data_IF_182297131699
#
_entry.id   IF_182297131699
#
_cell.length_a   1.000
_cell.length_b   1.000
_cell.length_c   1.000
_cell.angle_alpha   90.00
_cell.angle_beta   90.00
_cell.angle_gamma   90.00
#
_symmetry.space_group_name_H-M   'P 1'
#
loop_
_entity.id
_entity.type
_entity.pdbx_description
1 polymer ?
#
# COMPACT_ATOMS: atom_id res chain seq x y z
N UNK A 1 -6.58 6.07 -12.68
CA UNK A 1 -8.01 5.01 -12.60
C UNK A 1 -8.66 5.15 -13.56
N UNK A 2 -9.36 4.11 -14.55
CA UNK A 2 -9.69 4.18 -15.60
C UNK A 2 -11.31 4.68 -15.05
N UNK A 3 -12.55 4.79 -16.22
CA UNK A 3 -13.40 5.81 -16.30
C UNK A 3 -14.75 4.58 -15.73
N UNK A 4 -14.40 3.62 -16.26
CA UNK A 4 -15.15 2.74 -15.31
C UNK A 4 -15.16 2.21 -13.97
N UNK A 5 -13.85 2.18 -13.53
CA UNK A 5 -13.62 2.09 -12.26
C UNK A 5 -14.25 3.37 -10.93
N UNK A 6 -14.02 4.24 -11.84
CA UNK A 6 -14.29 5.75 -11.30
C UNK A 6 -15.82 5.94 -10.88
N UNK A 7 -16.38 5.34 -11.87
CA UNK A 7 -18.10 5.05 -12.15
C UNK A 7 -18.67 4.40 -11.25
N UNK A 8 -18.13 3.21 -10.83
CA UNK A 8 -18.51 2.12 -9.53
C UNK A 8 -18.52 2.17 -8.53
N UNK A 9 -17.21 2.81 -8.39
CA UNK A 9 -16.60 3.67 -7.02
C UNK A 9 -15.87 4.88 -6.98
N UNK A 10 -17.08 6.09 -7.07
CA UNK A 10 -16.43 7.48 -7.08
C UNK A 10 -15.89 7.34 -6.17
N UNK A 11 -16.31 7.45 -4.50
CA UNK A 11 -15.24 7.73 -2.91
C UNK A 11 -13.83 6.88 -3.46
N UNK A 12 -13.49 6.51 -3.97
CA UNK A 12 -12.23 5.49 -3.74
C UNK A 12 -11.11 6.84 -3.30
N UNK A 13 -10.64 6.21 -2.17
CA UNK A 13 -9.24 7.18 -2.01
C UNK A 13 -8.36 7.05 -1.78
N UNK A 14 -7.85 5.34 -2.18
CA UNK A 14 -6.29 5.39 -2.14
C UNK A 14 -6.78 3.82 -2.83
N UNK A 15 -5.62 2.95 -4.14
CA UNK A 15 -5.35 2.19 -4.83
C UNK A 15 -4.02 1.41 -3.65
N UNK A 16 -4.23 0.19 -3.34
CA UNK A 16 -2.89 -0.06 -2.18
C UNK A 16 -2.74 -1.26 -2.94
N UNK A 17 -1.38 -1.79 -3.51
CA UNK A 17 -0.49 -2.57 -3.74
C UNK A 17 0.59 -3.06 -3.91
N UNK A 18 1.00 -4.15 -3.90
CA UNK A 18 2.60 -4.80 -2.87
C UNK A 18 3.26 -4.94 -4.05
N UNK A 19 4.54 -4.13 -3.65
CA UNK A 19 5.91 -3.95 -4.86
C UNK A 19 6.59 -4.77 -3.82
N UNK A 20 7.40 -5.42 -4.45
CA UNK A 20 8.19 -6.52 -4.56
C UNK A 20 9.94 -5.93 -5.39
N UNK A 21 10.76 -6.02 -4.60
CA UNK A 21 12.11 -5.58 -4.78
C UNK A 21 12.55 -7.06 -4.78
N UNK A 22 13.69 -7.27 -6.26
CA UNK A 22 14.27 -8.20 -5.88
C UNK A 22 15.61 -8.11 -4.96
N UNK A 23 15.90 -8.83 -4.21
CA UNK A 23 17.77 -8.88 -3.86
C UNK A 23 18.61 -9.82 -3.81
N UNK A 24 19.70 -9.59 -3.16
CA UNK A 24 20.59 -11.00 -3.55
C UNK A 24 19.96 -11.82 -2.27
N UNK A 25 20.88 -13.30 -2.83
CA UNK A 25 19.96 -14.38 -2.08
C UNK A 25 20.92 -14.36 -1.05
N UNK A 26 20.10 -13.92 0.31
CA UNK A 26 20.86 -14.26 1.85
C UNK A 26 21.60 -14.89 1.76
N UNK A 27 22.74 -15.38 2.60
CA UNK A 27 23.86 -16.55 2.67
C UNK A 27 22.93 -17.80 4.01
N UNK A 28 22.24 -17.11 5.04
CA UNK A 28 21.27 -17.35 5.69
C UNK A 28 20.48 -18.44 5.02
N UNK A 29 20.06 -19.42 5.20
CA UNK A 29 19.09 -20.64 4.75
C UNK A 29 18.11 -19.71 5.55
N UNK A 30 17.33 -19.27 6.92
CA UNK A 30 16.39 -19.00 7.57
C UNK A 30 16.13 -17.48 6.79
N UNK A 31 16.85 -16.60 6.27
CA UNK A 31 16.97 -15.55 6.10
C UNK A 31 16.19 -15.61 4.54
N UNK A 32 16.96 -16.67 3.76
CA UNK A 32 16.68 -17.12 2.28
C UNK A 32 14.76 -17.50 2.50
N UNK A 33 14.19 -18.57 3.21
CA UNK A 33 13.10 -18.67 3.46
C UNK A 33 12.20 -18.14 3.53
N UNK A 34 12.50 -16.81 4.66
CA UNK A 34 11.52 -16.04 5.08
C UNK A 34 11.50 -14.67 3.57
N UNK A 35 12.81 -14.25 3.00
CA UNK A 35 12.20 -13.48 1.95
C UNK A 35 11.97 -13.96 0.69
N UNK A 36 11.93 -15.51 0.71
CA UNK A 36 11.51 -16.05 -0.79
C UNK A 36 9.94 -15.63 -1.31
N UNK A 37 9.84 -14.92 -2.45
CA UNK A 37 8.37 -15.08 -2.64
C UNK A 37 7.81 -16.00 -3.77
N UNK A 38 7.18 -16.62 -3.62
CA UNK A 38 6.74 -17.43 -3.95
C UNK A 38 6.12 -17.08 -5.75
N UNK A 39 5.84 -16.06 -6.13
CA UNK A 39 5.16 -14.91 -6.88
C UNK A 39 6.11 -14.58 -8.18
N UNK A 40 7.00 -14.23 -7.13
CA UNK A 40 8.58 -14.10 -8.26
C UNK A 40 9.36 -14.91 -8.20
N UNK A 41 9.20 -15.59 -7.75
CA UNK A 41 10.52 -17.14 -7.58
C UNK A 41 11.60 -16.48 -7.12
N UNK A 42 11.87 -15.96 -6.46
CA UNK A 42 12.94 -14.86 -6.15
C UNK A 42 13.02 -14.77 -4.85
N UNK A 43 14.25 -14.51 -3.99
CA UNK A 43 14.35 -13.46 -3.01
C UNK A 43 13.67 -11.94 -3.01
N UNK A 44 12.76 -11.56 -2.49
CA UNK A 44 12.83 -10.15 -2.21
C UNK A 44 12.01 -9.67 -1.18
N UNK A 45 12.24 -7.80 -0.88
CA UNK A 45 11.46 -7.55 0.13
C UNK A 45 10.65 -6.84 -0.76
N UNK A 46 9.24 -6.66 0.37
CA UNK A 46 7.79 -6.40 0.03
C UNK A 46 7.48 -4.82 0.33
N UNK A 47 6.86 -4.06 -0.46
CA UNK A 47 6.78 -2.71 0.20
C UNK A 47 5.23 -2.29 -0.27
N UNK A 48 4.56 -2.07 0.97
CA UNK A 48 3.01 -1.42 0.30
C UNK A 48 2.64 -0.27 0.32
N UNK A 49 2.08 -0.20 -0.97
CA UNK A 49 2.42 1.36 -1.91
C UNK A 49 1.16 1.76 -1.94
N UNK A 50 0.20 2.84 -1.02
CA UNK A 50 -0.92 3.28 -1.25
C UNK A 50 -0.74 5.16 -2.64
N UNK A 51 -1.70 4.68 -3.84
CA UNK A 51 -1.38 5.84 -4.55
C UNK A 51 -3.19 6.57 -4.46
N UNK A 52 -3.44 7.52 -4.51
CA UNK A 52 -4.54 8.19 -5.02
C UNK A 52 -5.24 8.07 -6.27
N UNK A 53 -6.57 8.38 -6.81
CA UNK A 53 -7.09 8.01 -8.08
C UNK A 53 -6.57 9.01 -8.82
N UNK A 54 -5.77 10.10 -8.69
CA UNK A 54 -5.09 10.66 -9.85
C UNK A 54 -3.10 10.75 -10.38
N UNK A 55 -2.98 9.03 -9.01
CA UNK A 55 -1.33 8.69 -9.49
C UNK A 55 -0.55 9.30 -7.90
N UNK A 56 -1.40 10.16 -7.46
CA UNK A 56 -0.09 10.76 -6.17
C UNK A 56 0.20 9.70 -5.11
N UNK A 57 1.56 9.75 -4.93
CA UNK A 57 1.82 8.85 -3.67
C UNK A 57 1.55 9.60 -2.12
N UNK A 58 0.63 8.69 -1.70
CA UNK A 58 -0.16 8.49 -0.11
C UNK A 58 0.60 8.34 0.32
N UNK A 59 1.43 7.31 0.38
CA UNK A 59 1.55 5.97 1.72
C UNK A 59 2.58 5.08 0.92
N UNK A 60 3.88 5.02 1.54
CA UNK A 60 4.78 3.44 1.68
C UNK A 60 5.20 3.12 2.78
N UNK A 61 5.43 2.17 2.85
CA UNK A 61 5.64 1.29 4.06
C UNK A 61 7.11 1.08 4.43
N UNK A 62 7.61 0.29 5.60
CA UNK A 62 8.59 0.04 5.27
C UNK A 62 8.99 -1.50 4.49
N UNK A 63 10.51 -1.76 4.10
CA UNK A 63 10.48 -3.25 4.05
C UNK A 63 9.72 -4.63 4.72
N UNK A 64 9.13 -5.35 4.16
CA UNK A 64 9.07 -6.25 4.76
C UNK A 64 9.34 -7.63 3.87
N UNK A 65 9.74 -8.96 4.30
CA UNK A 65 10.27 -10.07 4.20
C UNK A 65 9.45 -10.55 2.53
N UNK A 66 9.81 -10.75 1.63
CA UNK A 66 8.90 -11.16 0.36
C UNK A 66 8.03 -12.38 0.95
N UNK A 67 8.39 -13.15 1.55
CA UNK A 67 6.99 -14.15 1.98
C UNK A 67 5.44 -13.84 2.52
N UNK A 68 5.58 -12.11 3.29
CA UNK A 68 4.69 -12.08 3.83
C UNK A 68 3.93 -11.24 2.88
N UNK A 69 1.74 -12.21 3.66
CA UNK A 69 1.35 -11.75 2.65
C UNK A 69 0.86 -9.67 2.77
N UNK A 70 0.00 -9.45 1.49
CA UNK A 70 -0.02 -8.10 1.23
C UNK A 70 -1.09 -7.57 2.62
N UNK A 71 -1.94 -8.58 3.05
CA UNK A 71 -3.23 -8.31 4.07
C UNK A 71 -2.62 -8.46 5.40
N UNK A 72 -1.56 -8.88 5.58
CA UNK A 72 -0.27 -9.09 6.78
C UNK A 72 -0.08 -7.77 7.32
N UNK A 73 0.79 -7.18 6.31
CA UNK A 73 1.15 -6.04 6.32
C UNK A 73 0.13 -5.11 6.28
N UNK A 74 -0.80 -5.19 5.63
CA UNK A 74 -1.81 -4.04 5.84
C UNK A 74 -2.66 -3.83 7.42
N UNK A 75 -3.12 -5.09 8.05
CA UNK A 75 -3.01 -4.99 9.21
C UNK A 75 -2.50 -5.02 10.41
N UNK A 76 -0.88 -5.09 9.99
CA UNK A 76 0.05 -4.66 11.06
C UNK A 76 0.11 -3.20 11.00
N UNK A 77 0.02 -2.71 9.91
CA UNK A 77 0.44 -1.01 10.05
C UNK A 77 -1.05 -0.45 10.22
N UNK A 78 -2.04 -0.90 10.50
CA UNK A 78 -3.23 -0.23 11.29
C UNK A 78 -3.90 0.49 9.88
N UNK A 79 -3.21 0.04 8.50
CA UNK A 79 -3.87 0.56 7.52
C UNK A 79 -5.28 1.62 7.38
N UNK A 80 -6.13 0.84 7.68
CA UNK A 80 -7.55 0.81 7.77
C UNK A 80 -7.78 1.92 8.65
N UNK A 81 -7.24 2.26 9.76
CA UNK A 81 -7.53 3.43 10.85
C UNK A 81 -6.92 4.25 10.18
N UNK A 82 -5.79 4.55 9.94
CA UNK A 82 -4.81 5.56 8.67
C UNK A 82 -5.85 6.00 7.95
N UNK A 83 -6.16 5.51 7.02
CA UNK A 83 -7.17 5.90 5.75
C UNK A 83 -8.60 6.51 6.14
N UNK A 84 -9.21 5.92 7.41
CA UNK A 84 -10.19 6.54 8.24
C UNK A 84 -10.16 7.90 8.36
N UNK A 85 -8.84 7.92 9.13
CA UNK A 85 -8.43 9.59 9.70
C UNK A 85 -8.15 10.17 8.53
N UNK A 86 -7.41 9.86 7.90
CA UNK A 86 -7.39 10.56 6.58
C UNK A 86 -8.60 11.55 5.95
N UNK A 87 -9.71 10.65 5.88
CA UNK A 87 -10.90 10.85 5.39
C UNK A 87 -11.55 11.92 6.39
N UNK A 88 -11.34 11.58 7.42
CA UNK A 88 -12.12 12.19 8.12
C UNK A 88 -11.74 13.89 8.02
N UNK A 89 -10.19 14.29 8.22
CA UNK A 89 -9.39 15.67 8.01
C UNK A 89 -9.81 15.87 6.73
N UNK A 90 -9.83 15.52 5.36
CA UNK A 90 -10.42 16.06 4.20
C UNK A 90 -11.34 16.54 4.13
N UNK A 91 -12.35 15.78 4.63
CA UNK A 91 -13.85 16.36 4.65
C UNK A 91 -14.09 17.83 5.39
N UNK A 92 -12.86 17.60 6.81
CA UNK A 92 -13.27 19.25 7.92
C UNK A 92 -12.43 19.99 6.94
N UNK A 93 -11.12 19.73 6.05
CA UNK A 93 -11.18 20.67 5.45
C UNK A 93 -11.76 21.23 4.27
N UNK A 94 -12.20 20.85 3.63
CA UNK A 94 -13.22 20.68 2.58
C UNK A 94 -14.30 21.59 3.14
N UNK A 95 -14.72 21.61 3.91
CA UNK A 95 -16.21 22.48 4.62
C UNK A 95 -15.50 23.74 5.26
N UNK A 96 -14.39 23.75 5.56
CA UNK A 96 -13.70 24.91 6.07
C UNK A 96 -13.34 26.15 5.03
N UNK A 97 -12.84 25.42 3.35
CA UNK A 97 -13.00 26.51 2.66
C UNK A 97 -14.58 27.08 2.08
N UNK A 98 -14.87 28.47 2.66
CA UNK A 98 -16.08 29.14 2.07
C UNK A 98 -15.10 29.72 0.61
N UNK A 99 -15.44 30.30 0.04
CA UNK A 99 -15.15 30.23 -1.24
C UNK A 99 -15.48 31.85 -0.95
N UNK A 100 -13.69 32.75 -1.22
CA UNK A 100 -13.84 34.08 -1.41
C UNK A 100 -13.89 34.49 -2.85
#
# INVERSE_FOLDING_TARGET
MPESYKKDFPSTLAIIDGTEIKIQKPSSLHAQSQSYSNNKSTNTLKDLVAVDPRGSLLFTSCLFSGAISDKDIFEQLGLKKMLQNLVQHMVISTNGRQRF
#
